data_IF_983863379733
#
_entry.id   IF_983863379733
#
_cell.length_a   1.000
_cell.length_b   1.000
_cell.length_c   1.000
_cell.angle_alpha   90.00
_cell.angle_beta   90.00
_cell.angle_gamma   90.00
#
_symmetry.space_group_name_H-M   'P 1'
#
loop_
_entity.id
_entity.type
_entity.pdbx_description
1 polymer ?
#
# COMPACT_ATOMS: atom_id res chain seq x y z
N UNK A 1 -23.97 -3.36 -9.15
CA UNK A 1 -23.83 -4.66 -8.84
C UNK A 1 -22.17 -5.38 -9.31
N UNK A 2 -22.36 -5.45 -10.85
CA UNK A 2 -20.72 -6.05 -11.06
C UNK A 2 -19.39 -5.06 -11.44
N UNK A 3 -19.66 -3.72 -11.15
CA UNK A 3 -18.90 -2.83 -10.74
C UNK A 3 -18.10 -2.44 -9.24
N UNK A 4 -19.41 -2.92 -8.50
CA UNK A 4 -19.30 -2.57 -7.24
C UNK A 4 -18.34 -4.20 -6.65
N UNK A 5 -18.58 -5.21 -6.94
CA UNK A 5 -18.17 -6.26 -6.96
C UNK A 5 -16.38 -5.65 -7.36
N UNK A 6 -15.90 -5.54 -8.71
CA UNK A 6 -14.87 -5.07 -9.08
C UNK A 6 -13.91 -4.19 -8.16
N UNK A 7 -14.53 -2.89 -7.88
CA UNK A 7 -14.35 -2.20 -7.01
C UNK A 7 -13.76 -2.94 -5.33
N UNK A 8 -14.54 -3.61 -4.90
CA UNK A 8 -14.14 -4.07 -3.49
C UNK A 8 -12.89 -5.43 -3.80
N UNK A 9 -13.04 -5.96 -5.06
CA UNK A 9 -11.54 -6.80 -5.56
C UNK A 9 -10.40 -5.97 -5.07
N UNK A 10 -10.82 -4.78 -6.35
CA UNK A 10 -9.50 -4.28 -6.39
C UNK A 10 -8.89 -3.27 -4.89
N UNK A 11 -9.91 -3.37 -3.73
CA UNK A 11 -9.29 -2.77 -2.64
C UNK A 11 -9.21 -3.68 -1.68
N UNK A 12 -9.55 -4.77 -1.55
CA UNK A 12 -8.89 -5.86 -1.01
C UNK A 12 -7.34 -6.37 -1.64
N UNK A 13 -7.43 -6.72 -2.73
CA UNK A 13 -5.74 -6.83 -3.49
C UNK A 13 -4.64 -5.42 -3.04
N UNK A 14 -5.42 -3.98 -3.45
CA UNK A 14 -4.46 -3.22 -2.80
C UNK A 14 -4.06 -3.32 -1.08
N UNK A 15 -4.86 -3.41 -0.13
CA UNK A 15 -4.57 -4.02 1.08
C UNK A 15 -3.66 -5.29 1.16
N UNK A 16 -3.51 -6.18 0.89
CA UNK A 16 -2.94 -7.21 0.67
C UNK A 16 -1.07 -6.85 -0.06
N UNK A 17 -1.18 -6.09 -0.88
CA UNK A 17 0.22 -5.52 -1.16
C UNK A 17 0.49 -4.84 -0.29
N UNK A 18 -0.29 -3.38 -0.11
CA UNK A 18 0.18 -2.46 1.41
C UNK A 18 0.88 -3.65 2.44
N UNK A 19 -0.03 -4.62 2.85
CA UNK A 19 0.70 -5.39 3.97
C UNK A 19 1.74 -6.34 3.56
N UNK A 20 1.87 -6.54 2.17
CA UNK A 20 3.06 -7.25 1.74
C UNK A 20 4.47 -6.36 1.89
N UNK A 21 4.33 -5.03 1.78
CA UNK A 21 5.00 -3.85 1.22
C UNK A 21 5.82 -3.57 2.68
N UNK A 22 4.38 -3.22 3.85
CA UNK A 22 5.01 -2.80 5.31
C UNK A 22 5.89 -4.30 6.02
N UNK A 23 5.25 -5.33 5.62
CA UNK A 23 6.22 -6.37 6.13
C UNK A 23 7.67 -6.16 6.01
N UNK A 24 7.87 -6.01 4.53
CA UNK A 24 9.22 -5.94 3.58
C UNK A 24 9.63 -5.17 4.67
N UNK A 25 9.58 -3.78 4.19
CA UNK A 25 9.43 -2.09 4.84
C UNK A 25 10.49 -2.43 6.43
N UNK A 26 9.24 -3.70 7.19
CA UNK A 26 9.50 -3.59 8.57
C UNK A 26 10.97 -4.36 8.60
N UNK A 27 11.17 -5.26 8.09
CA UNK A 27 12.18 -6.38 8.24
C UNK A 27 13.85 -5.89 7.56
N UNK A 28 13.54 -4.32 6.77
CA UNK A 28 14.53 -3.91 6.41
C UNK A 28 14.73 -2.78 6.90
N UNK A 29 14.21 -2.08 8.15
CA UNK A 29 14.01 -1.12 8.96
C UNK A 29 13.03 -1.37 9.78
N UNK A 30 13.47 -2.03 10.91
CA UNK A 30 13.18 -2.07 12.04
C UNK A 30 12.37 -1.10 12.99
N UNK A 31 12.96 0.48 12.78
CA UNK A 31 12.45 1.54 13.21
C UNK A 31 10.93 1.63 12.58
N UNK A 32 10.35 1.48 11.65
CA UNK A 32 9.51 1.53 10.78
C UNK A 32 8.34 1.14 11.85
N UNK A 33 8.09 0.18 12.56
CA UNK A 33 7.18 -0.33 13.50
C UNK A 33 6.57 0.59 14.31
N UNK A 34 7.50 1.72 14.93
CA UNK A 34 7.63 2.56 16.18
C UNK A 34 6.50 4.01 15.15
N UNK A 35 6.63 3.60 13.91
CA UNK A 35 6.13 5.34 13.44
C UNK A 35 4.62 5.35 13.47
N UNK A 36 4.03 6.46 12.99
CA UNK A 36 2.57 6.96 12.81
C UNK A 36 2.41 6.38 11.64
N UNK A 37 1.17 5.76 11.62
CA UNK A 37 0.63 5.14 10.40
C UNK A 37 1.02 6.16 8.72
N UNK A 38 0.74 7.61 9.24
CA UNK A 38 0.56 8.71 8.00
C UNK A 38 2.43 8.72 7.72
N UNK A 39 3.40 8.38 8.57
CA UNK A 39 4.53 8.47 7.95
C UNK A 39 4.79 7.04 7.24
N UNK A 40 4.26 5.98 7.76
CA UNK A 40 4.50 4.62 6.81
C UNK A 40 3.84 4.97 5.28
N UNK A 41 2.56 5.06 5.50
CA UNK A 41 1.89 5.74 4.25
C UNK A 41 2.88 6.63 3.04
N UNK A 42 3.61 7.66 4.10
CA UNK A 42 4.13 8.27 2.74
C UNK A 42 5.38 7.78 2.13
N UNK A 43 5.85 6.81 3.37
CA UNK A 43 7.57 5.92 3.06
C UNK A 43 6.73 5.03 1.91
N UNK A 44 5.91 4.50 1.72
CA UNK A 44 5.27 3.43 0.93
C UNK A 44 4.74 4.00 -0.50
N UNK A 45 3.95 5.48 -0.23
CA UNK A 45 3.63 6.37 -1.55
C UNK A 45 5.59 6.25 -2.46
N UNK A 46 6.39 7.13 -1.59
CA UNK A 46 8.06 7.00 -2.21
C UNK A 46 8.06 5.76 -2.65
N UNK A 47 8.11 4.66 -1.78
CA UNK A 47 8.71 3.31 -2.22
C UNK A 47 8.12 2.78 -3.73
N UNK A 48 6.94 2.72 -3.57
CA UNK A 48 6.06 2.75 -5.55
C UNK A 48 6.97 3.24 -6.05
N UNK A 49 6.77 4.22 -6.32
CA UNK A 49 7.36 5.79 -7.07
C UNK A 49 8.41 5.51 -7.60
N UNK A 50 9.82 4.95 -6.20
CA UNK A 50 11.16 5.18 -6.56
C UNK A 50 11.79 3.87 -7.00
N UNK A 51 11.58 2.81 -5.80
CA UNK A 51 12.10 1.33 -5.48
C UNK A 51 11.52 0.44 -5.72
N UNK A 52 10.46 0.26 -5.74
CA UNK A 52 9.33 -1.06 -5.49
C UNK A 52 9.93 -1.69 -6.60
N UNK A 53 9.92 -3.17 -6.85
CA UNK A 53 10.08 -4.04 -7.98
C UNK A 53 8.80 -4.52 -8.21
N UNK A 54 7.83 -4.00 -8.82
CA UNK A 54 6.14 -4.16 -8.63
C UNK A 54 5.87 -4.90 -10.31
N UNK A 55 5.47 -5.69 -10.22
CA UNK A 55 4.30 -6.57 -11.80
C UNK A 55 3.75 -5.38 -12.11
N UNK A 56 3.21 -5.39 -13.52
CA UNK A 56 2.84 -4.11 -13.83
C UNK A 56 1.34 -3.96 -13.22
N UNK A 57 0.44 -5.01 -13.04
CA UNK A 57 -0.44 -5.17 -12.79
C UNK A 57 -0.62 -4.40 -11.17
N UNK A 58 0.45 -4.82 -10.47
CA UNK A 58 0.38 -4.11 -8.70
C UNK A 58 0.99 -2.85 -8.99
N UNK A 59 1.37 -2.30 -9.66
CA UNK A 59 1.72 -1.50 -10.09
C UNK A 59 0.79 -0.45 -10.20
N UNK A 60 -0.22 -0.53 -11.23
CA UNK A 60 -1.47 0.01 -11.83
C UNK A 60 -2.56 -0.05 -10.73
N UNK A 61 -2.83 -0.63 -9.56
CA UNK A 61 -3.57 -1.04 -8.56
C UNK A 61 -3.15 0.27 -7.95
N UNK A 62 -1.84 0.13 -7.45
CA UNK A 62 -1.38 1.07 -6.05
C UNK A 62 -1.04 2.65 -6.75
N UNK A 63 -0.51 2.90 -8.11
CA UNK A 63 -0.61 4.43 -8.72
C UNK A 63 -1.64 5.25 -8.60
N UNK A 64 -2.87 4.70 -8.59
CA UNK A 64 -4.60 5.30 -8.19
C UNK A 64 -4.41 5.85 -6.82
N UNK A 65 -3.63 5.53 -5.64
CA UNK A 65 -3.83 5.26 -4.53
C UNK A 65 -2.84 6.50 -4.40
N UNK A 66 -2.99 7.98 -3.39
CA UNK A 66 -2.12 8.75 -2.74
C UNK A 66 -1.94 8.66 -1.59
N UNK A 67 -0.74 9.25 -1.10
CA UNK A 67 -1.00 8.94 0.25
C UNK A 67 -1.37 8.67 1.53
N UNK A 68 -3.18 9.96 0.99
CA UNK A 68 -4.45 9.57 1.81
C UNK A 68 -5.07 8.22 2.00
N UNK A 69 -5.25 7.61 0.82
CA UNK A 69 -5.43 6.42 0.68
C UNK A 69 -5.13 5.01 1.02
N UNK A 70 -3.49 5.10 0.47
CA UNK A 70 -2.77 4.18 1.78
C UNK A 70 -2.73 4.50 3.30
N UNK A 71 -2.99 5.18 3.70
CA UNK A 71 -3.04 6.33 5.15
C UNK A 71 -4.55 5.24 5.74
N UNK A 72 -5.63 5.54 4.74
CA UNK A 72 -6.83 5.23 5.06
C UNK A 72 -6.54 2.86 5.53
N UNK A 73 -6.58 2.85 4.17
CA UNK A 73 -6.43 1.39 3.63
C UNK A 73 -5.48 0.76 4.76
N UNK A 74 -4.38 1.10 5.44
CA UNK A 74 -3.33 0.56 6.35
C UNK A 74 -4.42 0.53 7.74
N UNK A 75 -4.88 1.73 7.97
CA UNK A 75 -5.70 2.09 9.14
C UNK A 75 -6.75 1.20 9.34
N UNK A 76 -7.26 0.67 8.50
CA UNK A 76 -8.55 -0.41 8.43
C UNK A 76 -8.20 -1.71 8.68
N UNK A 77 -6.68 -2.59 8.83
CA UNK A 77 -6.57 -3.90 8.73
C UNK A 77 -6.94 -3.97 10.14
#
# INVERSE_FOLDING_TARGET
MLEEKRKDLDTEKQKALLQRMLTELSRANPDLYYRSTSEIASYIERYVAEEASLLVEERALLERLNQRDIQILLSLN
#
